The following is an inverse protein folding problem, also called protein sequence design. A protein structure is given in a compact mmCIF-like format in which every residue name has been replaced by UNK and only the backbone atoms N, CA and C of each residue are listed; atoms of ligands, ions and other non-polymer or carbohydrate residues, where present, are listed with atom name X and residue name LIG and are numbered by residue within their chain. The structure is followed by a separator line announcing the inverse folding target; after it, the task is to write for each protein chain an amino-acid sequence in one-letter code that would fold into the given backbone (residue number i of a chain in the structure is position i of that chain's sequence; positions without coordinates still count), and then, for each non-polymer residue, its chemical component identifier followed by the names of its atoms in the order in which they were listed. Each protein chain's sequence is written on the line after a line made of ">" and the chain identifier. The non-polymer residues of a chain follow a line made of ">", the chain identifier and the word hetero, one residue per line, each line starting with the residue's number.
data_IF_675503897900
#
_entry.id   IF_675503897900
#
_cell.length_a   1.000
_cell.length_b   1.000
_cell.length_c   1.000
_cell.angle_alpha   90.00
_cell.angle_beta   90.00
_cell.angle_gamma   90.00
#
_symmetry.space_group_name_H-M   'P 1'
#
loop_
_entity.id
_entity.type
_entity.pdbx_description
1 polymer ?
#
# COMPACT_ATOMS: atom_id res chain seq x y z
N UNK A 1 6.48 -44.03 -64.59
CA UNK A 1 5.86 -42.73 -65.08
C UNK A 1 6.36 -41.89 -62.87
N UNK A 2 6.60 -40.82 -63.00
CA UNK A 2 6.75 -40.43 -61.97
C UNK A 2 5.41 -39.41 -61.35
N UNK A 3 4.65 -40.08 -60.55
CA UNK A 3 3.71 -38.88 -59.82
C UNK A 3 4.65 -38.34 -58.84
N UNK A 4 4.63 -36.80 -59.40
CA UNK A 4 4.65 -35.78 -58.24
C UNK A 4 3.79 -35.37 -57.30
N UNK A 5 4.16 -35.68 -56.12
CA UNK A 5 3.60 -35.19 -54.50
C UNK A 5 3.45 -33.48 -54.89
N UNK A 6 2.43 -33.16 -54.75
CA UNK A 6 2.52 -31.60 -54.03
C UNK A 6 1.65 -31.34 -52.73
N UNK A 7 2.52 -31.39 -51.48
CA UNK A 7 1.96 -31.12 -50.19
C UNK A 7 2.18 -29.47 -50.51
N UNK A 8 0.78 -29.09 -49.89
CA UNK A 8 0.21 -27.34 -49.87
C UNK A 8 0.42 -27.64 -48.41
N UNK A 9 1.26 -26.79 -47.51
CA UNK A 9 1.51 -26.39 -46.43
C UNK A 9 0.63 -25.11 -46.29
N UNK A 10 -0.17 -25.21 -45.34
CA UNK A 10 -1.43 -23.65 -45.12
C UNK A 10 -0.32 -23.74 -43.96
N UNK A 11 0.38 -22.69 -44.11
CA UNK A 11 0.97 -21.86 -42.49
C UNK A 11 -0.88 -20.95 -42.24
N UNK A 12 -1.55 -20.80 -41.40
CA UNK A 12 -2.20 -20.31 -40.71
C UNK A 12 -1.61 -19.08 -39.92
N UNK A 13 -1.40 -18.21 -40.71
CA UNK A 13 -1.04 -17.15 -39.54
C UNK A 13 -2.28 -16.69 -38.04
N UNK A 14 -1.95 -17.39 -36.83
CA UNK A 14 -2.11 -16.46 -35.91
C UNK A 14 -2.32 -15.13 -35.65
N UNK A 15 -3.06 -13.97 -36.13
CA UNK A 15 -2.55 -12.58 -35.74
C UNK A 15 -3.46 -12.97 -34.14
N UNK A 16 -2.47 -13.18 -33.41
CA UNK A 16 -3.02 -12.50 -31.98
C UNK A 16 -3.41 -10.74 -31.91
N UNK A 17 -4.60 -10.44 -31.75
CA UNK A 17 -5.15 -9.26 -31.70
C UNK A 17 -5.23 -8.85 -30.17
N UNK A 18 -3.62 -8.11 -30.03
CA UNK A 18 -3.61 -7.73 -28.71
C UNK A 18 -4.64 -6.02 -28.35
N UNK A 19 -5.18 -6.96 -27.31
CA UNK A 19 -6.49 -5.56 -26.70
C UNK A 19 -5.62 -4.49 -26.50
N UNK A 20 -5.58 -3.35 -27.34
CA UNK A 20 -5.22 -1.88 -27.30
C UNK A 20 -5.95 -1.36 -25.91
N UNK A 21 -5.46 -1.29 -24.90
CA UNK A 21 -5.61 -0.71 -23.64
C UNK A 21 -6.19 1.01 -24.09
N UNK A 22 -7.43 1.03 -24.23
CA UNK A 22 -7.11 2.77 -25.15
C UNK A 22 -7.84 3.31 -23.80
N UNK A 23 -8.67 2.82 -22.79
CA UNK A 23 -9.20 3.68 -21.34
C UNK A 23 -7.79 3.35 -20.12
N UNK A 24 -8.46 4.90 -19.75
CA UNK A 24 -7.72 4.79 -18.50
C UNK A 24 -8.08 3.82 -17.29
N UNK A 25 -6.94 3.64 -16.38
CA UNK A 25 -6.81 2.49 -15.54
C UNK A 25 -6.71 3.33 -13.97
N UNK A 26 -6.91 2.44 -13.33
CA UNK A 26 -6.07 2.72 -11.52
C UNK A 26 -4.85 1.70 -12.00
N UNK A 27 -3.83 1.95 -11.30
CA UNK A 27 -2.76 1.46 -11.17
C UNK A 27 -3.29 0.53 -9.86
N UNK A 28 -3.59 0.14 -8.85
CA UNK A 28 -4.38 -0.15 -7.56
C UNK A 28 -5.87 -1.00 -8.41
N UNK A 29 -6.06 -2.16 -7.68
CA UNK A 29 -7.07 -2.74 -7.95
C UNK A 29 -8.17 -3.12 -7.01
N UNK A 30 -7.30 -2.95 -5.55
CA UNK A 30 -8.25 -2.96 -4.19
C UNK A 30 -8.23 -1.93 -3.24
N UNK A 31 -9.18 -1.59 -2.27
CA UNK A 31 -8.58 -0.65 -1.22
C UNK A 31 -9.42 -1.28 -0.41
N UNK A 32 -8.76 -1.36 0.92
CA UNK A 32 -9.07 -1.63 2.27
C UNK A 32 -9.94 -0.44 2.60
N UNK A 33 -10.89 -0.91 3.30
CA UNK A 33 -12.21 -0.45 4.32
C UNK A 33 -11.66 0.47 5.03
N UNK A 34 -11.51 1.74 5.21
CA UNK A 34 -10.93 2.64 6.05
C UNK A 34 -9.26 2.86 6.30
N UNK A 35 -8.96 2.50 5.32
CA UNK A 35 -7.38 2.86 4.92
C UNK A 35 -7.11 3.81 4.11
N UNK A 36 -6.24 4.66 4.85
CA UNK A 36 -5.99 5.53 4.08
C UNK A 36 -5.04 4.64 2.42
N UNK A 37 -5.44 5.09 1.25
CA UNK A 37 -4.99 4.68 -0.27
C UNK A 37 -4.49 5.65 -1.22
N UNK A 38 -3.90 5.36 -2.16
CA UNK A 38 -3.09 6.05 -3.05
C UNK A 38 -4.02 5.59 -4.42
N UNK A 39 -4.29 6.21 -4.87
CA UNK A 39 -5.10 6.21 -6.51
C UNK A 39 -4.40 6.75 -7.73
N UNK A 40 -3.93 5.78 -8.59
CA UNK A 40 -2.97 6.18 -9.58
C UNK A 40 -3.87 6.59 -10.64
N UNK A 41 -4.74 7.40 -11.12
CA UNK A 41 -5.12 6.98 -12.75
C UNK A 41 -3.90 6.69 -13.45
N UNK A 42 -3.80 5.85 -14.38
CA UNK A 42 -3.01 5.48 -15.95
C UNK A 42 -3.82 6.07 -17.12
N UNK A 43 -3.21 7.34 -17.41
CA UNK A 43 -3.62 7.75 -18.65
C UNK A 43 -2.69 7.13 -19.72
N UNK A 44 -3.28 6.48 -20.80
CA UNK A 44 -2.37 5.65 -21.76
C UNK A 44 -2.06 6.57 -22.84
N UNK A 45 -2.74 7.27 -23.23
CA UNK A 45 -2.36 8.22 -24.61
C UNK A 45 -2.72 9.54 -24.41
N UNK A 46 -3.06 10.07 -25.69
CA UNK A 46 -3.60 11.27 -25.88
C UNK A 46 -4.88 11.62 -26.48
N UNK A 47 -6.02 12.37 -26.96
CA UNK A 47 -7.31 11.71 -27.59
C UNK A 47 -7.04 12.44 -28.85
N UNK A 48 -7.49 11.09 -29.70
CA UNK A 48 -7.79 11.42 -30.83
C UNK A 48 -6.29 11.81 -31.59
N UNK A 49 -5.43 11.20 -31.25
CA UNK A 49 -3.87 11.59 -31.88
C UNK A 49 -3.20 13.01 -31.33
N UNK A 50 -3.82 13.56 -30.18
CA UNK A 50 -3.68 14.86 -29.69
C UNK A 50 -3.15 15.11 -28.66
N UNK A 51 -1.93 15.61 -28.00
CA UNK A 51 -1.26 15.73 -26.41
C UNK A 51 -2.55 15.65 -25.47
N UNK A 52 -2.71 15.05 -24.68
CA UNK A 52 -3.60 15.64 -23.61
C UNK A 52 -2.70 16.60 -22.62
N UNK A 53 -4.16 17.98 -22.84
CA UNK A 53 -3.68 18.93 -21.89
C UNK A 53 -4.49 19.05 -20.12
N UNK A 54 -5.23 18.36 -20.17
CA UNK A 54 -6.02 18.39 -18.52
C UNK A 54 -6.33 17.14 -18.52
N UNK A 55 -6.35 16.63 -17.31
CA UNK A 55 -6.73 15.55 -16.38
C UNK A 55 -7.67 16.28 -15.06
N UNK A 56 -9.00 15.26 -14.86
CA UNK A 56 -9.37 15.89 -14.34
C UNK A 56 -10.21 14.55 -13.39
N UNK A 57 -10.17 14.02 -11.95
CA UNK A 57 -10.47 12.98 -11.40
C UNK A 57 -11.85 13.59 -10.25
N UNK A 58 -13.01 13.41 -10.41
CA UNK A 58 -13.92 13.03 -9.42
C UNK A 58 -13.83 12.11 -8.36
N UNK A 59 -14.19 12.74 -7.70
CA UNK A 59 -13.89 12.10 -5.83
C UNK A 59 -15.11 11.78 -5.50
N UNK A 60 -15.25 10.29 -5.77
CA UNK A 60 -16.91 9.74 -5.26
C UNK A 60 -17.18 10.50 -3.47
N UNK A 61 -18.36 9.87 -3.30
CA UNK A 61 -18.67 9.88 -2.03
C UNK A 61 -18.13 8.64 -1.27
N UNK A 62 -18.20 8.58 -0.34
CA UNK A 62 -16.94 7.39 0.75
C UNK A 62 -15.19 7.39 -0.17
N UNK A 63 -14.79 8.29 -0.13
CA UNK A 63 -13.44 8.70 -0.41
C UNK A 63 -13.14 10.15 0.09
N UNK A 64 -12.52 10.42 1.22
CA UNK A 64 -12.29 11.71 1.63
C UNK A 64 -11.07 12.16 2.18
N UNK A 65 -10.78 13.08 2.42
CA UNK A 65 -9.40 13.70 3.07
C UNK A 65 -7.95 13.63 1.65
N UNK A 66 -8.71 13.99 0.59
CA UNK A 66 -8.19 13.48 -0.56
C UNK A 66 -7.01 14.90 -0.79
N UNK A 67 -5.53 14.15 -1.07
CA UNK A 67 -4.15 15.50 -1.51
C UNK A 67 -4.09 14.84 -2.34
N UNK A 68 -3.81 15.50 -3.65
CA UNK A 68 -3.64 15.33 -5.14
C UNK A 68 -2.39 15.74 -4.87
N UNK A 69 -1.10 14.80 -5.83
CA UNK A 69 -0.08 14.80 -6.09
C UNK A 69 0.49 16.12 -6.95
N UNK A 70 1.41 17.04 -6.58
CA UNK A 70 1.99 17.69 -7.65
C UNK A 70 2.63 16.86 -8.57
N UNK A 71 2.74 17.87 -9.44
CA UNK A 71 3.34 17.41 -11.08
C UNK A 71 4.27 18.19 -11.34
N UNK A 72 5.16 17.96 -12.17
CA UNK A 72 6.14 19.08 -12.66
C UNK A 72 5.48 18.90 -14.10
N UNK A 73 5.44 20.37 -14.41
CA UNK A 73 4.95 20.53 -16.14
C UNK A 73 3.47 20.77 -15.83
N UNK A 74 2.74 20.59 -14.81
CA UNK A 74 1.39 20.34 -14.46
C UNK A 74 0.88 21.45 -13.67
N UNK A 75 -0.13 22.05 -13.79
CA UNK A 75 -0.81 23.15 -13.26
C UNK A 75 -1.84 22.10 -12.54
N UNK A 76 -2.34 22.27 -11.32
CA UNK A 76 -2.59 21.91 -9.94
C UNK A 76 -4.00 22.55 -9.58
N UNK A 77 -5.09 22.16 -9.43
CA UNK A 77 -6.30 22.85 -8.97
C UNK A 77 -7.58 21.50 -8.40
N UNK A 78 -7.78 22.08 -7.17
CA UNK A 78 -9.14 21.29 -6.40
C UNK A 78 -10.18 21.75 -6.25
N UNK A 79 -11.38 21.45 -6.28
CA UNK A 79 -12.44 21.83 -6.24
C UNK A 79 -13.09 21.23 -4.40
N UNK A 80 -13.84 21.95 -3.95
CA UNK A 80 -13.67 21.88 -2.45
C UNK A 80 -15.53 21.44 -2.52
N UNK A 81 -15.81 20.87 -1.79
CA UNK A 81 -18.26 20.81 -1.58
C UNK A 81 -18.00 19.96 -0.36
N UNK A 82 -19.17 19.72 0.12
CA UNK A 82 -19.87 18.96 0.77
C UNK A 82 -19.74 17.38 1.07
N UNK A 83 -19.68 16.57 1.73
CA UNK A 83 -20.02 15.53 1.65
C UNK A 83 -21.43 15.32 2.17
N UNK A 84 -21.49 14.17 1.30
CA UNK A 84 -23.22 13.70 1.84
C UNK A 84 -23.30 12.82 3.21
N UNK A 85 -22.31 12.22 3.79
CA UNK A 85 -22.10 12.06 4.84
C UNK A 85 -20.70 12.08 5.43
N UNK A 86 -20.98 13.21 6.99
CA UNK A 86 -19.60 13.13 7.33
C UNK A 86 -18.46 12.50 7.78
N UNK A 87 -17.45 12.63 7.83
CA UNK A 87 -16.47 11.49 7.76
C UNK A 87 -15.81 12.18 9.50
N UNK A 88 -15.36 10.83 10.22
CA UNK A 88 -14.30 11.25 11.07
C UNK A 88 -12.99 10.76 10.65
N UNK A 89 -12.33 11.90 10.51
CA UNK A 89 -11.11 12.48 10.47
C UNK A 89 -9.47 12.85 12.06
N UNK A 90 -9.85 11.18 12.14
CA UNK A 90 -8.37 11.39 13.07
C UNK A 90 -9.35 12.42 14.75
N UNK A 91 -11.29 11.52 14.87
CA UNK A 91 -11.48 12.77 16.13
C UNK A 91 -12.18 14.21 15.51
N UNK A 92 -11.63 14.37 14.19
CA UNK A 92 -12.24 15.74 13.93
C UNK A 92 -13.44 15.23 12.67
N UNK A 93 -14.51 15.16 12.86
CA UNK A 93 -15.69 15.63 11.87
C UNK A 93 -15.22 16.44 10.84
N UNK A 94 -15.44 15.85 9.77
CA UNK A 94 -15.54 16.72 8.32
C UNK A 94 -16.56 16.80 7.29
N UNK A 95 -16.95 18.17 7.11
CA UNK A 95 -18.33 17.48 6.48
C UNK A 95 -18.05 18.08 4.86
N UNK A 96 -16.80 18.69 4.86
CA UNK A 96 -16.52 19.24 2.98
C UNK A 96 -15.33 19.12 2.79
N UNK A 97 -14.59 18.56 2.01
CA UNK A 97 -13.34 18.27 1.04
C UNK A 97 -13.49 18.09 0.15
N UNK A 98 -12.04 18.11 -0.58
CA UNK A 98 -11.86 18.10 -2.16
C UNK A 98 -12.20 16.88 -3.04
N UNK A 99 -13.61 17.48 -3.97
CA UNK A 99 -14.68 16.90 -4.44
C UNK A 99 -14.13 16.85 -5.98
N UNK A 100 -12.77 17.20 -6.41
CA UNK A 100 -12.52 17.28 -7.91
C UNK A 100 -11.44 17.86 -7.45
N UNK A 101 -10.26 16.86 -8.37
CA UNK A 101 -9.03 17.20 -8.56
C UNK A 101 -8.69 17.59 -10.12
N UNK A 102 -8.17 18.39 -10.64
CA UNK A 102 -7.56 18.90 -12.23
C UNK A 102 -6.16 19.29 -12.14
N UNK A 103 -5.23 18.56 -12.94
CA UNK A 103 -4.17 18.70 -13.65
C UNK A 103 -4.35 19.14 -14.67
N UNK A 104 -3.76 20.29 -14.97
CA UNK A 104 -4.09 21.21 -16.47
C UNK A 104 -2.44 22.18 -17.11
N UNK A 105 -2.46 22.17 -18.37
CA UNK A 105 -1.68 23.09 -19.17
C UNK A 105 0.01 21.99 -19.46
N UNK A 106 -0.47 20.55 -19.28
CA UNK A 106 0.08 19.67 -19.54
C UNK A 106 0.27 19.17 -21.40
N UNK A 107 1.50 18.94 -21.07
CA UNK A 107 1.72 18.14 -22.88
C UNK A 107 1.41 16.43 -22.75
N UNK A 108 1.11 15.55 -22.62
CA UNK A 108 0.95 14.43 -23.04
C UNK A 108 0.72 13.77 -24.44
N UNK A 109 2.40 13.51 -24.93
CA UNK A 109 1.87 13.34 -26.70
C UNK A 109 1.10 11.96 -26.64
N UNK A 110 0.47 12.02 -27.80
CA UNK A 110 -0.46 10.48 -28.22
C UNK A 110 0.50 9.42 -27.99
N UNK A 111 1.80 9.32 -28.20
CA UNK A 111 2.54 8.12 -28.11
C UNK A 111 3.22 7.71 -26.52
N UNK A 112 2.55 8.13 -25.87
CA UNK A 112 3.66 8.26 -24.52
C UNK A 112 2.07 8.17 -23.61
N UNK A 113 2.21 7.55 -22.35
CA UNK A 113 1.04 7.30 -21.01
C UNK A 113 1.96 8.11 -19.75
N UNK A 114 1.00 8.26 -19.10
CA UNK A 114 1.41 9.63 -17.77
C UNK A 114 0.14 8.67 -16.68
N UNK A 115 1.03 8.99 -15.27
CA UNK A 115 0.00 9.17 -14.16
C UNK A 115 -0.19 10.11 -13.37
N UNK A 116 -1.08 10.18 -13.31
CA UNK A 116 -1.95 10.86 -12.06
C UNK A 116 -2.53 10.42 -10.90
N UNK A 117 -2.06 10.85 -9.74
CA UNK A 117 -2.13 10.71 -8.07
C UNK A 117 -2.68 11.54 -7.59
N UNK A 118 -3.70 10.71 -6.77
CA UNK A 118 -4.39 11.42 -5.29
C UNK A 118 -3.73 10.44 -4.15
N UNK A 119 -3.86 10.73 -3.10
CA UNK A 119 -4.37 10.08 -1.82
C UNK A 119 -5.19 10.43 -0.62
N UNK A 120 -5.97 9.40 -0.19
CA UNK A 120 -7.36 9.76 0.54
C UNK A 120 -7.46 8.52 1.49
N UNK A 121 -8.76 9.08 2.11
CA UNK A 121 -9.25 7.32 3.34
C UNK A 121 -10.83 6.85 2.36
N UNK A 122 -10.26 5.29 2.54
CA UNK A 122 -11.62 5.27 2.31
C UNK A 122 -12.94 5.04 3.46
N UNK A 123 -13.96 5.68 2.87
CA UNK A 123 -14.55 5.54 4.28
C UNK A 123 -14.92 4.60 4.91
N UNK A 124 -15.11 4.37 6.36
CA UNK A 124 -15.75 2.83 6.97
C UNK A 124 -16.69 2.33 7.02
N UNK A 125 -17.67 2.93 6.22
CA UNK A 125 -18.97 2.88 6.26
C UNK A 125 -19.27 2.16 4.61
N UNK A 126 -18.26 2.29 3.90
CA UNK A 126 -18.74 1.39 2.62
C UNK A 126 -18.45 -0.18 3.39
N UNK A 127 -19.16 -0.91 2.05
CA UNK A 127 -19.18 -2.27 2.05
C UNK A 127 -17.94 -3.26 1.29
N UNK A 128 -17.44 -4.45 1.89
CA UNK A 128 -16.77 -5.25 1.01
C UNK A 128 -17.40 -5.57 -0.31
N UNK A 129 -16.17 -5.93 -1.22
CA UNK A 129 -17.25 -6.62 -2.58
C UNK A 129 -17.74 -5.07 -3.78
N UNK A 130 -17.95 -4.12 -3.48
CA UNK A 130 -17.97 -2.75 -3.77
C UNK A 130 -17.25 -1.82 -4.56
N UNK A 131 -17.88 -2.08 -5.86
CA UNK A 131 -16.62 -0.98 -6.73
C UNK A 131 -16.62 0.85 -6.33
N UNK A 132 -15.38 1.16 -5.48
CA UNK A 132 -15.40 2.68 -5.54
C UNK A 132 -15.07 3.06 -7.04
N UNK A 133 -15.57 3.81 -8.05
CA UNK A 133 -15.40 4.30 -9.01
C UNK A 133 -14.95 5.77 -8.75
N UNK A 134 -13.88 6.01 -9.40
CA UNK A 134 -12.71 7.48 -9.89
C UNK A 134 -13.37 8.19 -11.18
N UNK A 135 -14.70 8.59 -11.19
CA UNK A 135 -14.79 9.42 -12.74
C UNK A 135 -14.00 10.24 -12.93
N UNK A 136 -13.54 9.88 -14.39
CA UNK A 136 -12.28 11.06 -14.78
C UNK A 136 -12.47 11.48 -16.60
N UNK A 137 -11.98 12.19 -16.54
CA UNK A 137 -12.42 13.47 -17.71
C UNK A 137 -10.71 13.70 -18.58
N UNK A 138 -10.52 13.21 -19.79
CA UNK A 138 -9.28 13.44 -20.40
C UNK A 138 -9.70 14.47 -21.02
N UNK A 139 -8.87 15.54 -21.40
CA UNK A 139 -9.36 17.00 -21.74
C UNK A 139 -8.37 16.77 -23.16
N UNK A 140 -8.08 17.07 -24.20
CA UNK A 140 -7.05 17.53 -25.14
C UNK A 140 -7.55 19.00 -26.23
N UNK A 141 -6.53 18.92 -27.02
CA UNK A 141 -7.15 20.59 -27.56
C UNK A 141 -7.87 20.36 -29.15
N UNK A 142 -8.84 19.20 -29.09
CA UNK A 142 -10.16 18.82 -30.09
C UNK A 142 -10.62 17.78 -29.75
N UNK A 143 -10.54 17.41 -28.79
CA UNK A 143 -11.10 15.78 -28.05
C UNK A 143 -11.20 15.69 -26.62
N UNK A 144 -11.77 14.64 -26.29
CA UNK A 144 -12.49 14.30 -24.87
C UNK A 144 -12.30 12.88 -24.67
N UNK A 145 -12.09 12.38 -23.95
CA UNK A 145 -11.99 10.97 -23.37
C UNK A 145 -12.93 11.09 -22.08
N UNK A 146 -13.97 10.34 -22.23
CA UNK A 146 -15.16 11.16 -20.83
C UNK A 146 -14.90 9.15 -20.13
N UNK A 147 -14.77 9.08 -19.42
CA UNK A 147 -14.59 7.70 -18.57
C UNK A 147 -14.84 8.11 -17.08
N UNK A 148 -16.58 8.71 -17.04
CA UNK A 148 -17.70 8.83 -15.95
C UNK A 148 -18.48 8.07 -15.69
N UNK A 149 -18.88 6.63 -17.04
CA UNK A 149 -19.94 5.68 -16.50
C UNK A 149 -19.76 4.84 -15.49
N UNK A 150 -20.20 4.69 -14.07
CA UNK A 150 -20.40 4.33 -13.14
C UNK A 150 -21.00 3.07 -13.09
N UNK A 151 -21.80 2.73 -14.36
CA UNK A 151 -23.29 1.64 -14.17
C UNK A 151 -22.40 -0.06 -13.72
N UNK A 152 -21.30 0.12 -13.88
CA UNK A 152 -20.36 -1.01 -14.28
C UNK A 152 -20.26 -2.29 -15.06
N UNK A 153 -20.98 -1.72 -16.12
CA UNK A 153 -21.46 -2.55 -17.16
C UNK A 153 -19.99 -2.42 -18.17
N UNK A 154 -19.86 -3.63 -18.39
CA UNK A 154 -18.62 -4.29 -19.78
C UNK A 154 -18.53 -3.46 -20.73
N UNK A 155 -20.41 -3.00 -21.11
CA UNK A 155 -20.22 -3.06 -22.55
C UNK A 155 -20.51 -1.29 -23.12
N UNK A 156 -19.87 -1.02 -21.79
CA UNK A 156 -20.11 0.97 -22.15
C UNK A 156 -18.52 1.52 -22.55
N UNK A 157 -18.34 1.88 -23.22
CA UNK A 157 -17.73 2.37 -24.26
C UNK A 157 -16.54 2.92 -23.31
N UNK A 158 -16.65 3.76 -22.40
CA UNK A 158 -15.74 4.39 -21.42
C UNK A 158 -16.01 4.36 -19.85
N UNK A 159 -15.77 2.81 -19.15
CA UNK A 159 -16.31 3.04 -17.99
C UNK A 159 -15.13 3.55 -17.27
N UNK A 160 -15.74 4.41 -15.97
CA UNK A 160 -14.84 4.63 -15.10
C UNK A 160 -14.34 3.91 -14.22
N UNK A 161 -13.17 3.90 -14.14
CA UNK A 161 -12.01 2.98 -13.48
C UNK A 161 -11.78 3.50 -11.56
N UNK A 162 -12.03 2.18 -11.43
CA UNK A 162 -12.76 1.57 -9.98
C UNK A 162 -11.52 0.92 -8.87
N UNK A 163 -11.57 0.97 -7.86
CA UNK A 163 -11.23 0.17 -7.02
C UNK A 163 -12.29 -1.10 -6.06
N UNK A 164 -11.77 -2.47 -6.63
CA UNK A 164 -12.90 -3.33 -5.71
C UNK A 164 -12.18 -3.11 -4.21
N UNK A 165 -13.51 -2.87 -3.25
CA UNK A 165 -13.31 -2.72 -1.97
C UNK A 165 -13.27 -3.95 -0.71
N UNK A 166 -12.36 -4.27 -0.40
CA UNK A 166 -11.75 -5.64 1.00
C UNK A 166 -12.18 -4.99 2.12
N UNK A 167 -12.70 -6.01 2.60
CA UNK A 167 -12.23 -5.51 3.99
C UNK A 167 -11.26 -5.13 4.54
N UNK A 168 -11.56 -4.10 5.20
CA UNK A 168 -10.77 -3.42 6.14
C UNK A 168 -10.64 -4.21 7.52
N UNK A 169 -8.97 -4.43 8.16
CA UNK A 169 -9.28 -5.28 9.39
C UNK A 169 -9.78 -3.94 9.90
N UNK A 170 -10.84 -4.85 11.02
CA UNK A 170 -11.77 -4.08 11.94
C UNK A 170 -10.93 -3.80 13.40
N UNK A 171 -9.79 -2.80 13.06
CA UNK A 171 -9.20 -2.39 14.69
C UNK A 171 -9.19 -1.03 14.52
N UNK A 172 -10.31 -0.34 15.29
CA UNK A 172 -10.31 0.74 15.86
C UNK A 172 -8.95 0.83 16.24
N UNK A 173 -7.62 0.91 15.61
CA UNK A 173 -6.29 1.24 16.30
C UNK A 173 -5.50 2.25 15.37
N UNK A 174 -5.30 3.62 16.37
CA UNK A 174 -4.53 4.21 15.63
C UNK A 174 -3.53 4.09 15.21
N UNK A 175 -3.36 3.83 13.90
CA UNK A 175 -1.92 2.93 13.25
C UNK A 175 -1.57 4.03 11.97
N UNK A 176 -0.33 4.71 12.05
CA UNK A 176 0.08 5.30 10.50
C UNK A 176 -0.24 4.24 9.66
N UNK A 177 -0.25 5.11 8.18
CA UNK A 177 -0.67 4.08 7.49
C UNK A 177 0.69 3.28 6.27
N UNK A 178 0.13 2.24 5.56
CA UNK A 178 1.77 1.04 5.07
C UNK A 178 0.74 1.06 3.62
N UNK A 179 1.65 1.10 2.87
CA UNK A 179 1.24 1.25 1.23
C UNK A 179 1.48 -0.48 1.30
N UNK A 180 0.36 -1.57 1.53
CA UNK A 180 0.19 -2.90 0.73
C UNK A 180 1.25 -3.56 0.90
N UNK A 181 2.02 -3.81 1.89
CA UNK A 181 3.18 -4.86 2.63
C UNK A 181 2.52 -6.11 2.97
N UNK A 182 3.06 -6.67 2.35
CA UNK A 182 3.00 -8.76 2.53
C UNK A 182 3.01 -8.41 3.77
N UNK A 183 2.21 -8.73 5.10
CA UNK A 183 2.50 -8.88 6.34
C UNK A 183 1.94 -10.39 6.68
N UNK A 184 2.74 -10.81 7.56
CA UNK A 184 1.70 -11.66 7.99
C UNK A 184 0.16 -12.12 8.56
N UNK A 185 -0.33 -13.36 8.66
CA UNK A 185 -1.24 -13.39 9.41
C UNK A 185 -1.65 -13.42 11.33
N UNK A 186 -2.00 -12.62 11.05
CA UNK A 186 -2.80 -12.48 12.96
C UNK A 186 -2.43 -13.71 13.54
N UNK A 187 -1.89 -13.82 15.07
CA UNK A 187 -1.73 -14.77 15.71
C UNK A 187 -2.46 -14.52 17.26
N UNK A 188 -3.27 -15.12 17.94
CA UNK A 188 -3.86 -15.04 18.78
C UNK A 188 -2.94 -15.91 19.74
N UNK A 189 -2.79 -15.41 21.14
CA UNK A 189 -1.99 -16.32 22.35
C UNK A 189 -2.54 -15.89 23.85
N UNK A 190 -3.43 -16.65 24.05
CA UNK A 190 -4.23 -15.99 25.38
C UNK A 190 -4.69 -14.97 24.75
N UNK A 191 -4.60 -13.54 25.89
CA UNK A 191 -5.18 -12.56 25.91
C UNK A 191 -4.34 -11.40 24.93
N UNK A 192 -3.18 -12.01 23.92
CA UNK A 192 -2.73 -11.46 23.20
C UNK A 192 -2.75 -11.54 21.80
N UNK A 193 -2.91 -10.58 21.22
CA UNK A 193 -3.20 -10.51 19.60
C UNK A 193 -1.95 -9.72 18.80
N UNK A 194 -1.06 -11.38 18.08
CA UNK A 194 0.15 -10.50 17.38
C UNK A 194 -0.69 -10.34 15.79
N UNK A 195 -0.46 -8.86 15.57
CA UNK A 195 -0.61 -8.53 14.18
C UNK A 195 -0.06 -8.06 12.96
N UNK A 196 -0.25 -7.78 11.87
CA UNK A 196 0.65 -7.75 10.95
C UNK A 196 2.80 -7.90 11.13
N UNK A 197 2.80 -9.66 10.90
CA UNK A 197 3.98 -9.77 11.70
C UNK A 197 4.97 -9.72 9.89
N UNK A 198 5.85 -9.05 9.86
CA UNK A 198 6.96 -8.76 9.04
C UNK A 198 8.62 -9.03 9.25
N UNK A 199 9.45 -8.98 8.10
CA UNK A 199 10.40 -9.19 8.53
C UNK A 199 11.48 -8.34 7.09
N UNK A 200 12.19 -7.45 7.39
CA UNK A 200 13.23 -6.47 6.19
C UNK A 200 14.23 -7.58 4.80
N UNK A 201 14.10 -7.73 4.29
CA UNK A 201 14.61 -7.93 3.19
C UNK A 201 16.97 -7.37 3.22
N UNK A 202 17.22 -8.63 3.55
CA UNK A 202 18.65 -8.18 3.91
C UNK A 202 20.03 -8.29 2.35
N UNK A 203 20.44 -7.94 2.10
CA UNK A 203 21.66 -7.56 0.98
C UNK A 203 22.42 -8.94 1.32
N UNK A 204 22.89 -9.25 0.34
CA UNK A 204 24.28 -10.38 0.39
C UNK A 204 25.30 -9.92 1.41
N UNK A 205 25.55 -10.97 2.47
CA UNK A 205 26.55 -11.20 3.76
C UNK A 205 25.61 -9.70 4.45
N UNK A 206 24.84 -9.10 4.11
CA UNK A 206 24.55 -8.51 5.91
C UNK A 206 24.06 -9.44 7.19
N UNK A 207 24.53 -9.31 8.12
CA UNK A 207 24.62 -10.22 9.30
C UNK A 207 23.01 -10.23 9.96
N UNK A 208 22.67 -8.90 9.95
CA UNK A 208 21.64 -8.63 10.70
C UNK A 208 20.21 -8.48 10.16
N UNK A 209 19.19 -8.48 10.32
CA UNK A 209 17.94 -8.05 9.81
C UNK A 209 16.62 -7.57 11.41
N UNK A 210 15.53 -6.99 10.09
CA UNK A 210 14.74 -6.08 11.27
C UNK A 210 13.12 -7.17 10.98
N UNK A 211 12.69 -7.15 12.20
CA UNK A 211 11.64 -7.92 11.86
C UNK A 211 10.50 -6.88 13.03
N UNK A 212 9.04 -6.84 12.80
CA UNK A 212 8.45 -6.11 12.88
C UNK A 212 7.06 -6.30 13.22
N UNK A 213 5.91 -5.34 14.25
CA UNK A 213 4.80 -6.44 14.35
C UNK A 213 4.43 -5.56 15.12
N UNK A 214 2.82 -5.80 15.09
CA UNK A 214 1.90 -5.46 16.69
C UNK A 214 1.04 -6.29 17.56
N UNK A 215 1.59 -5.53 18.51
CA UNK A 215 1.41 -6.49 19.43
C UNK A 215 0.09 -5.91 20.86
N UNK A 216 -1.25 -5.91 20.71
CA UNK A 216 -2.08 -6.05 21.44
C UNK A 216 -2.47 -6.45 22.64
N UNK A 217 -2.34 -6.06 23.90
CA UNK A 217 -2.76 -7.13 25.04
C UNK A 217 -4.42 -6.84 25.47
N UNK A 218 -5.30 -7.54 25.40
CA UNK A 218 -6.63 -7.10 25.78
C UNK A 218 -7.10 -8.03 26.67
N UNK A 219 -6.32 -8.29 27.48
CA UNK A 219 -6.24 -8.88 28.90
C UNK A 219 -6.42 -8.26 30.23
N UNK A 220 -6.17 -8.19 31.41
CA UNK A 220 -6.25 -7.68 32.47
C UNK A 220 -5.08 -7.63 32.93
N UNK A 221 -4.25 -7.93 32.81
CA UNK A 221 -2.32 -7.97 33.15
C UNK A 221 -2.03 -7.89 32.41
N UNK A 222 -0.55 -6.99 33.15
CA UNK A 222 0.55 -6.89 31.27
C UNK A 222 1.20 -7.82 31.32
N UNK A 223 1.83 -7.91 30.21
CA UNK A 223 2.98 -8.85 29.86
C UNK A 223 4.32 -8.49 29.32
N UNK A 224 4.86 -9.17 28.86
CA UNK A 224 6.09 -8.67 28.70
C UNK A 224 7.18 -9.52 27.43
N UNK A 225 7.55 -9.01 26.33
CA UNK A 225 7.54 -10.07 25.12
C UNK A 225 9.83 -10.05 26.13
N UNK A 226 9.75 -11.12 26.57
CA UNK A 226 11.56 -11.34 26.81
C UNK A 226 12.34 -11.91 26.10
N UNK A 227 11.76 -12.75 25.10
CA UNK A 227 12.96 -13.43 23.91
C UNK A 227 12.11 -13.47 22.55
N UNK A 228 13.20 -13.61 21.58
CA UNK A 228 12.28 -14.03 20.41
C UNK A 228 13.51 -14.99 19.42
N UNK A 229 13.30 -15.98 18.91
CA UNK A 229 13.98 -16.92 18.67
C UNK A 229 13.65 -17.29 16.87
N UNK A 230 14.53 -17.92 15.59
CA UNK A 230 14.48 -17.97 14.57
C UNK A 230 15.17 -19.17 13.93
N UNK A 231 14.90 -20.29 13.42
CA UNK A 231 16.16 -20.87 12.30
C UNK A 231 16.84 -19.94 11.54
N UNK A 232 16.68 -18.80 11.00
CA UNK A 232 17.18 -18.38 10.56
C UNK A 232 18.13 -18.03 10.62
N UNK A 233 18.64 -17.48 11.81
CA UNK A 233 19.58 -16.64 13.26
C UNK A 233 20.04 -17.35 14.39
N UNK A 234 21.59 -17.01 13.92
CA UNK A 234 22.08 -17.67 15.28
C UNK A 234 21.20 -17.95 16.73
N UNK A 235 20.93 -16.16 17.01
CA UNK A 235 20.40 -15.14 18.24
C UNK A 235 19.24 -14.37 17.24
N UNK A 236 18.56 -14.06 18.54
CA UNK A 236 17.64 -12.69 18.32
C UNK A 236 17.31 -11.77 19.74
N UNK A 237 17.06 -10.55 19.51
CA UNK A 237 17.14 -9.84 20.89
C UNK A 237 15.94 -8.92 20.51
N UNK A 238 15.53 -8.35 21.58
CA UNK A 238 14.80 -7.08 21.33
C UNK A 238 15.16 -5.72 21.49
N UNK A 239 15.24 -4.88 20.66
CA UNK A 239 15.67 -3.83 20.44
C UNK A 239 14.81 -2.87 20.84
N UNK A 240 15.36 -1.75 20.86
CA UNK A 240 14.53 -0.10 20.71
C UNK A 240 15.52 1.25 19.76
N UNK A 241 14.73 2.02 19.32
CA UNK A 241 15.31 3.02 18.79
C UNK A 241 15.07 4.19 19.78
N UNK A 242 15.97 4.80 20.60
CA UNK A 242 15.99 5.81 21.41
C UNK A 242 16.23 7.04 21.19
N UNK A 243 16.44 8.15 21.08
CA UNK A 243 17.30 9.50 21.18
C UNK A 243 18.37 9.42 22.42
N UNK A 244 19.44 9.61 22.13
CA UNK A 244 20.43 9.78 23.71
C UNK A 244 20.94 10.97 23.15
N UNK A 245 21.07 12.21 23.51
CA UNK A 245 21.59 13.08 22.95
C UNK A 245 20.82 13.49 21.39
N UNK A 246 21.70 14.54 20.34
CA UNK A 246 21.20 14.01 18.79
C UNK A 246 21.45 13.09 18.64
N UNK A 247 21.16 12.25 18.92
CA UNK A 247 22.03 10.77 18.15
C UNK A 247 20.36 9.91 18.51
N UNK A 248 20.31 9.49 17.77
CA UNK A 248 19.50 7.71 17.67
C UNK A 248 20.06 6.82 18.12
N UNK A 249 19.79 6.34 18.92
CA UNK A 249 20.76 4.38 19.01
C UNK A 249 20.07 3.85 19.33
N UNK A 250 20.16 2.39 18.61
CA UNK A 250 19.48 1.15 18.74
C UNK A 250 20.14 0.71 20.26
N UNK A 251 19.32 0.22 20.67
CA UNK A 251 19.47 -0.32 22.48
C UNK A 251 18.59 -1.61 22.24
N UNK A 252 19.61 -3.05 22.99
CA UNK A 252 18.73 -4.04 23.03
C UNK A 252 18.04 -3.92 24.61
N UNK A 253 16.61 -4.47 24.85
CA UNK A 253 15.74 -4.42 25.66
C UNK A 253 16.44 -5.68 26.41
N UNK A 254 17.53 -5.72 27.55
CA UNK A 254 17.67 -6.85 28.35
C UNK A 254 16.83 -7.50 29.34
N UNK A 255 15.51 -6.08 29.77
CA UNK A 255 14.38 -7.03 30.57
C UNK A 255 13.31 -7.48 29.68
N UNK A 256 13.56 -7.23 28.46
CA UNK A 256 12.32 -7.71 27.20
C UNK A 256 11.49 -6.30 27.40
N UNK A 257 10.35 -6.26 26.43
CA UNK A 257 9.73 -5.32 26.09
C UNK A 257 7.87 -5.63 26.53
N UNK A 258 7.59 -4.09 27.71
CA UNK A 258 6.49 -4.09 28.20
C UNK A 258 5.50 -4.15 27.22
N UNK A 259 4.41 -5.23 27.28
CA UNK A 259 2.65 -5.23 27.05
C UNK A 259 2.02 -5.02 27.89
N UNK A 260 1.61 -3.85 28.16
CA UNK A 260 0.53 -3.30 29.58
C UNK A 260 -0.60 -3.87 29.22
N UNK A 261 -1.40 -4.46 30.09
CA UNK A 261 -3.01 -4.32 29.94
C UNK A 261 -4.19 -3.76 29.51
N UNK A 262 -4.41 -3.61 28.42
CA UNK A 262 -5.21 -2.85 27.51
C UNK A 262 -4.95 -2.33 26.96
N UNK A 263 -3.21 -2.25 26.06
CA UNK A 263 -2.39 -1.33 25.03
C UNK A 263 -1.92 -2.64 24.47
N UNK A 264 -1.44 -1.52 23.12
CA UNK A 264 -1.11 -1.83 21.85
C UNK A 264 0.35 -1.45 21.61
N UNK A 265 1.07 -1.86 21.41
CA UNK A 265 2.68 -1.92 21.47
C UNK A 265 3.04 -2.20 20.08
N UNK A 266 3.61 -1.07 19.61
CA UNK A 266 4.26 -1.35 17.99
C UNK A 266 5.63 -1.53 18.01
N UNK A 267 6.07 -2.62 17.14
CA UNK A 267 7.24 -2.88 16.71
C UNK A 267 7.15 -2.29 15.48
N UNK A 268 8.14 -1.02 15.22
CA UNK A 268 7.97 -0.88 13.86
C UNK A 268 9.76 -0.25 13.61
N UNK A 269 9.46 0.17 12.21
CA UNK A 269 11.12 1.09 11.48
C UNK A 269 10.90 2.27 12.50
N UNK A 270 12.08 2.31 13.05
CA UNK A 270 12.44 3.44 14.04
C UNK A 270 12.11 3.82 15.19
N UNK A 271 11.35 2.37 15.98
CA UNK A 271 10.78 2.30 17.03
C UNK A 271 11.09 0.58 17.88
N UNK A 272 10.19 0.17 18.43
CA UNK A 272 10.52 -1.32 18.78
C UNK A 272 10.94 -2.05 17.60
N UNK A 273 11.31 -3.35 17.86
CA UNK A 273 11.70 -4.14 16.77
C UNK A 273 12.19 -5.32 17.31
N UNK A 274 11.95 -6.51 16.83
CA UNK A 274 13.35 -7.90 17.12
C UNK A 274 14.23 -8.14 15.84
N UNK A 275 15.17 -8.38 16.73
CA UNK A 275 16.43 -8.43 15.67
C UNK A 275 17.34 -9.56 15.02
N UNK A 276 16.89 -9.81 14.12
CA UNK A 276 17.80 -11.06 13.58
C UNK A 276 19.30 -11.01 13.54
N UNK A 277 19.93 -11.76 14.77
CA UNK A 277 21.37 -11.46 14.40
C UNK A 277 22.04 -12.69 14.13
N UNK A 278 23.57 -12.50 13.34
CA UNK A 278 24.12 -13.66 12.83
C UNK A 278 23.17 -14.76 11.83
N UNK A 279 22.72 -14.00 11.28
CA UNK A 279 21.96 -14.90 10.25
C UNK A 279 22.45 -15.49 9.09
N UNK A 280 21.69 -17.21 9.01
CA UNK A 280 22.57 -18.35 8.44
C UNK A 280 22.70 -17.99 7.29
N UNK A 281 21.98 -16.88 6.53
CA UNK A 281 21.82 -16.74 5.11
C UNK A 281 20.79 -15.57 5.12
N UNK A 282 20.42 -14.71 3.58
CA UNK A 282 19.95 -13.52 3.55
C UNK A 282 18.54 -13.81 3.50
N UNK A 283 17.62 -13.06 4.19
CA UNK A 283 16.68 -12.72 4.18
C UNK A 283 16.54 -12.06 2.98
N UNK A 284 15.65 -12.85 1.71
CA UNK A 284 15.13 -12.00 0.36
C UNK A 284 13.80 -12.02 0.01
N UNK A 285 14.06 -10.97 -0.40
CA UNK A 285 12.45 -10.39 -0.62
C UNK A 285 11.16 -11.80 -1.23
N UNK A 286 9.97 -11.83 -1.00
CA UNK A 286 9.42 -12.86 -1.40
C UNK A 286 9.52 -14.04 -0.27
N UNK A 287 11.00 -14.05 0.65
CA UNK A 287 10.67 -14.95 1.38
C UNK A 287 10.02 -15.11 2.50
N UNK A 288 9.61 -16.22 3.48
CA UNK A 288 9.37 -16.13 4.61
C UNK A 288 9.78 -16.87 5.90
N UNK A 289 10.12 -16.05 7.10
CA UNK A 289 10.96 -15.86 8.53
C UNK A 289 9.82 -16.76 9.16
N UNK A 290 10.07 -17.73 10.04
CA UNK A 290 9.08 -18.03 11.51
C UNK A 290 10.32 -17.29 12.67
N UNK A 291 9.62 -16.79 13.09
CA UNK A 291 9.64 -16.50 14.75
C UNK A 291 9.15 -16.78 15.67
N UNK A 292 9.47 -17.43 16.72
CA UNK A 292 8.89 -18.02 17.99
C UNK A 292 9.35 -16.89 19.18
N UNK A 293 7.97 -16.08 19.39
CA UNK A 293 8.28 -15.15 20.56
C UNK A 293 7.77 -15.66 21.74
N UNK A 294 8.69 -15.30 23.10
CA UNK A 294 8.43 -15.80 24.04
C UNK A 294 8.16 -14.73 25.18
N UNK A 295 6.94 -14.50 25.61
CA UNK A 295 6.50 -13.85 26.75
C UNK A 295 6.05 -14.16 27.82
N UNK A 296 6.26 -13.19 28.71
CA UNK A 296 6.50 -13.86 30.27
C UNK A 296 5.32 -14.58 30.77
N UNK A 297 3.92 -14.55 30.90
CA UNK A 297 3.25 -14.96 31.71
C UNK A 297 2.24 -15.45 30.30
N UNK A 298 1.77 -14.97 29.00
CA UNK A 298 1.53 -15.51 28.08
C UNK A 298 2.37 -17.02 27.56
N UNK A 299 3.04 -17.14 27.50
CA UNK A 299 4.29 -18.10 27.10
C UNK A 299 4.84 -17.69 25.80
N UNK A 300 4.81 -19.05 24.74
CA UNK A 300 5.37 -18.93 23.64
C UNK A 300 4.29 -19.45 22.19
N UNK A 301 4.62 -18.18 21.03
CA UNK A 301 3.80 -18.28 19.95
C UNK A 301 5.06 -18.14 18.87
N UNK A 302 4.61 -19.00 17.79
CA UNK A 302 5.26 -18.62 16.78
C UNK A 302 4.28 -18.09 15.89
N UNK A 303 5.07 -16.98 15.05
CA UNK A 303 4.80 -16.23 13.90
C UNK A 303 5.28 -16.66 12.60
N UNK A 304 4.87 -16.32 11.65
CA UNK A 304 4.94 -16.57 10.13
C UNK A 304 5.36 -14.78 9.87
N UNK A 305 6.61 -14.09 9.33
CA UNK A 305 6.82 -13.19 8.57
C UNK A 305 7.22 -12.96 7.66
N UNK A 306 6.30 -12.88 6.79
CA UNK A 306 6.73 -12.55 5.15
C UNK A 306 8.14 -11.49 5.07
N UNK A 307 8.71 -11.84 4.03
CA UNK A 307 10.32 -10.58 3.80
C UNK A 307 9.73 -9.85 3.12
N UNK A 308 9.51 -8.58 2.99
CA UNK A 308 9.29 -7.32 2.46
C UNK A 308 10.36 -6.95 1.53
N UNK A 309 10.70 -5.57 0.64
CA UNK A 309 11.55 -5.27 0.10
C UNK A 309 12.41 -4.22 1.27
N UNK A 310 13.33 -4.26 1.51
CA UNK A 310 14.21 -3.79 2.39
C UNK A 310 13.88 -2.02 2.67
N UNK A 311 13.61 -1.28 1.48
CA UNK A 311 12.90 0.49 1.93
C UNK A 311 11.71 0.29 1.73
N UNK A 312 10.49 -1.09 1.92
CA UNK A 312 9.37 -0.76 2.39
C UNK A 312 8.87 -0.18 3.65
N UNK A 313 8.53 1.26 3.57
CA UNK A 313 8.58 2.48 4.82
C UNK A 313 9.38 1.95 5.88
N UNK A 314 10.40 2.89 5.88
CA UNK A 314 10.83 3.74 7.52
C UNK A 314 11.66 4.75 6.76
N UNK A 315 10.94 5.61 7.33
CA UNK A 315 11.00 7.22 7.27
C UNK A 315 12.43 7.47 6.36
N UNK A 316 11.88 8.90 5.24
CA UNK A 316 12.88 9.32 5.16
C UNK A 316 13.64 9.94 5.71
N UNK A 317 15.16 9.69 5.35
CA UNK A 317 16.63 10.57 6.04
C UNK A 317 16.35 12.00 5.46
N UNK A 318 15.85 12.77 5.77
CA UNK A 318 15.46 14.34 5.29
C UNK A 318 16.84 14.61 4.99
N UNK A 319 17.45 14.76 3.82
CA UNK A 319 18.60 15.50 3.06
C UNK A 319 18.97 16.52 4.04
N UNK A 320 20.41 16.76 4.83
CA UNK A 320 21.19 17.74 5.68
C UNK A 320 22.52 18.07 4.33
N UNK A 321 21.52 19.47 3.29
CA UNK A 321 22.49 20.64 3.13
C UNK A 321 23.78 20.32 2.60
N UNK A 322 23.72 20.60 1.19
CA UNK A 322 24.76 21.75 0.84
C UNK A 322 24.31 22.56 -0.21
N UNK A 323 24.05 23.88 -0.30
CA UNK A 323 25.40 24.87 -0.20
C UNK A 323 24.22 26.24 -0.29
#
# INVERSE_FOLDING_TARGET
>A
MFTKTTLTAAAALFVLSGTAFAHATLEQKEAAIGATTKVTLRVPHGCNGEATNAVRIQIPEGFYAVKPMPKAGWDLSTETGTYETPYDNHGTEVTEGVRAVTWSGGDLPDGHYDEFTIRGSVGPQLSADEALYFPSVQSCSNGMADWTDTSGSHDVPNPAPSLTLVAGDSAHAHGHGDAGMTTGAAVTLGDLEIAGPFARATLPNQPVAGGFMTVTNTGETDDTLIAASSPAAGRMEVHEMAMDGDVMRMRELEDGLPIPAGETVSLEPGGYHVMFMDLSGPLAEGDTAEVTLTFEKAGEVTVTMPVVARDAAGMDHADHGSH
#
